data_IF_633887354502
#
_entry.id   IF_633887354502
#
_cell.length_a   1.000
_cell.length_b   1.000
_cell.length_c   1.000
_cell.angle_alpha   90.00
_cell.angle_beta   90.00
_cell.angle_gamma   90.00
#
_symmetry.space_group_name_H-M   'P 1'
#
loop_
_entity.id
_entity.type
_entity.pdbx_description
1 polymer ?
#
# COMPACT_ATOMS: atom_id res chain seq x y z
N UNK A 1 -19.23 26.51 -30.48
CA UNK A 1 -18.31 25.69 -30.38
C UNK A 1 -18.13 25.08 -29.36
N UNK A 2 -18.20 24.06 -28.78
CA UNK A 2 -17.64 22.85 -27.45
C UNK A 2 -18.16 23.48 -26.62
N UNK A 3 -19.10 23.58 -25.79
CA UNK A 3 -18.99 23.76 -24.68
C UNK A 3 -18.69 22.37 -23.76
N UNK A 4 -17.30 23.10 -23.33
CA UNK A 4 -16.53 21.75 -22.21
C UNK A 4 -17.66 21.22 -21.23
N UNK A 5 -17.55 20.03 -21.31
CA UNK A 5 -18.13 19.17 -19.70
C UNK A 5 -17.35 19.97 -18.68
N UNK A 6 -17.52 20.45 -17.86
CA UNK A 6 -17.11 20.63 -16.28
C UNK A 6 -17.73 19.73 -15.87
N UNK A 7 -16.07 18.54 -15.54
CA UNK A 7 -16.35 16.96 -15.30
C UNK A 7 -16.82 17.36 -13.48
N UNK A 8 -18.13 16.77 -13.53
CA UNK A 8 -18.24 16.70 -12.20
C UNK A 8 -17.61 16.40 -11.39
N UNK A 9 -17.38 17.05 -10.27
CA UNK A 9 -16.57 17.20 -8.88
C UNK A 9 -17.26 16.07 -8.12
N UNK A 10 -17.52 14.56 -8.41
CA UNK A 10 -18.13 14.15 -7.97
C UNK A 10 -17.10 13.60 -6.33
N UNK A 11 -17.90 13.60 -5.33
CA UNK A 11 -17.20 13.66 -3.90
C UNK A 11 -16.21 12.41 -4.25
N UNK A 12 -14.88 13.21 -4.10
CA UNK A 12 -13.87 11.54 -4.29
C UNK A 12 -14.11 11.32 -3.29
N UNK A 13 -15.08 9.88 -3.30
CA UNK A 13 -14.87 9.05 -1.95
C UNK A 13 -12.98 8.77 -1.81
N UNK A 14 -12.87 8.87 -0.46
CA UNK A 14 -10.92 8.16 -0.16
C UNK A 14 -10.85 7.04 -0.05
N UNK A 15 -10.49 6.35 0.32
CA UNK A 15 -9.89 5.28 0.98
C UNK A 15 -8.82 5.47 2.13
N UNK A 16 -8.32 5.06 2.68
CA UNK A 16 -6.87 4.64 3.11
C UNK A 16 -6.45 3.53 3.19
N UNK A 17 -5.61 3.39 2.30
CA UNK A 17 -4.34 1.70 1.96
C UNK A 17 -3.26 1.80 2.96
N UNK A 18 -3.22 0.81 3.24
CA UNK A 18 -2.19 -0.12 3.82
C UNK A 18 -1.04 -0.81 2.80
N UNK A 19 -0.18 -0.50 3.15
CA UNK A 19 1.22 -1.12 2.30
C UNK A 19 1.99 -1.92 3.42
N UNK A 20 2.19 -2.84 3.20
CA UNK A 20 3.88 -3.96 3.72
C UNK A 20 4.66 -3.33 3.04
N UNK A 21 4.91 -2.77 2.18
CA UNK A 21 6.84 -2.58 1.98
C UNK A 21 7.12 -1.65 2.42
N UNK A 22 8.49 -1.74 2.65
CA UNK A 22 9.17 -0.89 3.46
C UNK A 22 9.19 1.05 3.16
N UNK A 23 9.90 0.79 1.46
CA UNK A 23 9.88 2.25 0.99
C UNK A 23 7.77 2.47 0.01
N UNK A 24 7.39 1.91 0.14
CA UNK A 24 5.78 1.99 -0.40
C UNK A 24 6.39 1.40 -1.97
N UNK A 25 5.10 2.23 -2.52
CA UNK A 25 5.33 1.94 -4.13
C UNK A 25 3.98 3.12 -4.70
N UNK A 26 4.66 3.22 -6.00
CA UNK A 26 3.59 4.79 -7.15
C UNK A 26 2.59 3.44 -7.72
N UNK A 27 1.63 3.91 -7.64
CA UNK A 27 0.70 3.58 -8.17
C UNK A 27 0.59 4.43 -9.42
N UNK A 28 0.26 3.70 -10.63
CA UNK A 28 -0.06 4.64 -11.60
C UNK A 28 -1.20 4.15 -12.57
N UNK A 29 -2.11 5.18 -12.90
CA UNK A 29 -3.42 4.58 -13.69
C UNK A 29 -3.53 6.45 -14.88
N UNK A 30 -3.49 5.56 -15.79
CA UNK A 30 -3.32 6.24 -16.78
C UNK A 30 -2.26 7.51 -17.15
N UNK A 31 -2.36 8.45 -16.86
CA UNK A 31 -1.33 9.82 -17.00
C UNK A 31 -0.96 10.10 -15.38
N UNK A 32 -1.87 9.43 -14.43
CA UNK A 32 -1.94 9.88 -12.97
C UNK A 32 -1.44 8.84 -11.85
N UNK A 33 -0.19 9.71 -11.43
CA UNK A 33 0.31 8.69 -10.51
C UNK A 33 0.69 9.65 -9.27
N UNK A 34 0.00 8.14 -7.94
CA UNK A 34 0.22 8.48 -6.64
C UNK A 34 1.13 7.66 -5.99
N UNK A 35 1.45 8.10 -4.97
CA UNK A 35 2.84 7.44 -3.89
C UNK A 35 2.33 6.63 -2.99
N UNK A 36 2.02 5.90 -2.93
CA UNK A 36 1.44 4.83 -1.23
C UNK A 36 2.71 4.58 -0.68
N UNK A 37 2.94 5.04 0.36
CA UNK A 37 3.92 5.16 1.61
C UNK A 37 4.16 3.98 2.31
N UNK A 38 5.47 3.14 1.96
CA UNK A 38 5.70 2.01 3.16
C UNK A 38 6.02 2.42 4.86
N UNK A 39 6.12 1.14 4.92
CA UNK A 39 6.09 1.16 6.54
C UNK A 39 7.67 2.25 7.00
N UNK A 40 8.60 2.29 6.10
CA UNK A 40 9.65 3.34 6.84
C UNK A 40 9.43 5.10 6.57
N UNK A 41 8.58 5.27 5.71
CA UNK A 41 8.12 6.90 5.62
C UNK A 41 6.70 7.43 5.92
N UNK A 42 5.69 6.28 6.85
CA UNK A 42 4.38 6.85 6.87
C UNK A 42 4.75 6.35 8.54
N UNK A 43 3.11 6.62 9.38
CA UNK A 43 2.59 5.89 10.12
C UNK A 43 2.37 4.55 9.68
N UNK A 44 3.06 3.65 10.48
CA UNK A 44 2.71 2.28 10.72
C UNK A 44 2.40 1.50 11.73
N UNK A 45 0.89 0.85 10.66
CA UNK A 45 0.34 0.19 11.66
C UNK A 45 0.58 -1.41 11.83
N UNK A 46 0.86 -2.44 12.30
CA UNK A 46 1.03 -3.40 11.97
C UNK A 46 2.15 -3.85 11.05
N UNK A 47 3.36 -3.07 10.82
CA UNK A 47 4.13 -3.36 10.25
C UNK A 47 4.04 -2.65 8.73
N UNK A 48 2.47 -2.34 8.44
CA UNK A 48 2.18 -1.85 7.56
C UNK A 48 2.03 0.03 7.30
N UNK A 49 2.55 0.96 6.23
CA UNK A 49 2.59 2.12 6.05
C UNK A 49 1.46 2.65 5.77
N UNK A 50 0.97 3.02 6.00
CA UNK A 50 -0.75 3.94 6.03
C UNK A 50 -0.33 5.03 5.19
N UNK A 51 -1.29 5.22 4.43
CA UNK A 51 -1.65 6.32 3.16
C UNK A 51 -3.35 6.47 2.99
N UNK A 52 -3.54 7.61 3.69
CA UNK A 52 -4.63 7.99 4.12
C UNK A 52 -5.35 8.95 2.79
N UNK A 53 -6.23 9.49 2.42
CA UNK A 53 -6.85 10.54 1.28
C UNK A 53 -6.91 9.77 0.12
N UNK A 54 -6.55 8.68 -0.40
CA UNK A 54 -6.56 8.00 -1.70
C UNK A 54 -7.87 7.89 -2.55
N UNK A 55 -7.93 8.58 -3.84
CA UNK A 55 -9.03 8.20 -4.63
C UNK A 55 -9.84 7.02 -4.31
N UNK A 56 -10.80 6.43 -3.79
CA UNK A 56 -11.44 5.35 -4.48
C UNK A 56 -11.42 4.69 -5.78
N UNK A 57 -11.57 5.43 -6.38
CA UNK A 57 -11.69 5.19 -8.02
C UNK A 57 -10.54 4.94 -8.38
N UNK A 58 -9.39 5.94 -8.10
CA UNK A 58 -8.46 5.45 -8.30
C UNK A 58 -7.77 4.16 -7.81
N UNK A 59 -7.75 3.72 -6.51
CA UNK A 59 -7.54 2.40 -6.00
C UNK A 59 -8.14 1.66 -6.41
N UNK A 60 -9.62 1.52 -6.95
CA UNK A 60 -10.40 0.36 -7.52
C UNK A 60 -9.49 0.11 -9.37
N UNK A 61 -9.65 1.53 -10.18
CA UNK A 61 -9.19 1.55 -11.49
C UNK A 61 -7.66 0.65 -11.11
N UNK A 62 -6.42 1.09 -10.54
CA UNK A 62 -5.34 0.40 -9.97
C UNK A 62 -5.14 -1.26 -10.13
N UNK A 63 -6.07 -1.36 -8.76
CA UNK A 63 -6.34 -2.75 -7.92
C UNK A 63 -6.91 -3.86 -10.02
N UNK A 64 -7.93 -2.84 -10.39
CA UNK A 64 -8.21 -3.86 -11.39
C UNK A 64 -6.85 -4.23 -12.70
N UNK A 65 -6.38 -3.75 -12.54
CA UNK A 65 -5.31 -3.51 -13.96
C UNK A 65 -4.08 -4.88 -12.75
N UNK A 66 -3.90 -4.52 -11.60
CA UNK A 66 -2.54 -4.91 -10.77
C UNK A 66 -2.93 -6.01 -9.55
N UNK A 67 -4.19 -6.23 -9.88
CA UNK A 67 -5.26 -7.38 -9.15
C UNK A 67 -3.91 -8.82 -8.82
N UNK A 68 -3.22 -8.91 -10.29
CA UNK A 68 -2.71 -10.58 -9.80
C UNK A 68 -1.36 -10.53 -9.89
N UNK A 69 -0.62 -9.34 -9.47
CA UNK A 69 0.45 -8.73 -9.10
C UNK A 69 0.49 -9.40 -7.56
N UNK A 70 1.78 -9.91 -6.89
CA UNK A 70 1.79 -10.46 -5.82
C UNK A 70 1.86 -9.36 -4.64
N UNK A 71 1.87 -8.09 -4.94
CA UNK A 71 1.49 -7.01 -4.10
C UNK A 71 0.06 -7.35 -3.39
N UNK A 72 -1.28 -7.39 -4.45
CA UNK A 72 -2.46 -7.70 -3.93
C UNK A 72 -2.84 -9.13 -3.85
N UNK A 73 -1.99 -10.58 -4.29
CA UNK A 73 -2.66 -11.40 -3.78
C UNK A 73 -1.89 -12.19 -2.93
N UNK A 74 -0.82 -11.49 -2.48
CA UNK A 74 -0.06 -11.75 -0.88
C UNK A 74 -0.65 -11.00 -0.36
N UNK A 75 -1.61 -9.92 0.26
CA UNK A 75 -2.41 -9.31 0.79
C UNK A 75 -1.47 -8.53 1.74
N UNK A 76 -0.49 -8.01 0.72
CA UNK A 76 0.38 -6.68 1.26
C UNK A 76 0.02 -5.57 1.22
N UNK A 77 -0.86 -5.20 0.31
CA UNK A 77 -1.44 -4.39 0.00
C UNK A 77 -2.94 -4.00 0.01
N UNK A 78 -3.53 -3.37 1.09
CA UNK A 78 -5.27 -3.08 1.13
C UNK A 78 -5.84 -1.91 0.95
N UNK A 79 -7.06 -1.40 0.90
CA UNK A 79 -7.58 -0.40 1.36
C UNK A 79 -9.12 -0.48 1.94
N UNK A 80 -9.25 0.30 3.09
CA UNK A 80 -10.88 0.30 3.46
C UNK A 80 -10.79 1.93 3.43
N UNK A 81 -11.78 2.18 3.23
CA UNK A 81 -12.85 3.57 3.56
C UNK A 81 -12.54 4.17 5.04
N UNK A 82 -12.59 3.61 5.65
CA UNK A 82 -12.01 3.75 7.48
C UNK A 82 -10.80 3.15 8.03
N UNK A 83 -9.89 4.61 7.98
CA UNK A 83 -8.28 3.92 8.76
C UNK A 83 -8.68 3.14 9.87
N UNK A 84 -9.46 3.16 10.75
CA UNK A 84 -10.13 2.06 11.91
C UNK A 84 -9.99 0.30 11.02
N UNK A 85 -10.40 0.65 10.08
CA UNK A 85 -10.68 -0.51 9.65
C UNK A 85 -9.59 -0.78 8.83
N UNK A 86 -8.92 0.16 8.43
CA UNK A 86 -7.35 -0.28 7.42
C UNK A 86 -6.18 -0.67 8.87
N UNK A 87 -6.60 -0.20 10.19
CA UNK A 87 -5.56 -0.03 11.07
C UNK A 87 -5.83 -1.92 11.80
N UNK A 88 -7.02 -2.20 12.03
CA UNK A 88 -7.34 -3.75 11.90
C UNK A 88 -6.55 -4.67 11.35
N UNK A 89 -7.17 -4.54 9.96
CA UNK A 89 -6.97 -5.81 8.61
C UNK A 89 -4.82 -5.75 9.29
N UNK A 90 -4.67 -4.25 9.00
CA UNK A 90 -2.91 -4.24 8.95
C UNK A 90 -1.99 -5.07 10.11
N UNK A 91 -3.18 -5.16 11.85
CA UNK A 91 -2.71 -5.64 12.67
C UNK A 91 -2.61 -7.13 12.58
N UNK A 92 -3.41 -7.59 12.00
CA UNK A 92 -4.05 -8.92 11.65
C UNK A 92 -2.85 -9.43 10.89
N UNK A 93 -2.94 -8.92 9.68
CA UNK A 93 -1.66 -9.21 8.91
C UNK A 93 -0.69 -9.03 9.19
N UNK A 94 -0.15 -8.49 10.38
CA UNK A 94 1.15 -8.02 10.75
C UNK A 94 2.50 -9.11 10.94
N UNK A 95 1.78 -10.45 10.59
CA UNK A 95 2.83 -11.38 10.65
C UNK A 95 2.73 -12.26 9.21
N UNK A 96 2.14 -11.39 8.34
CA UNK A 96 2.18 -11.94 6.80
C UNK A 96 3.55 -11.46 6.25
N UNK A 97 4.70 -12.26 6.18
CA UNK A 97 5.95 -12.04 5.81
C UNK A 97 5.86 -11.66 4.42
N UNK A 98 6.16 -10.41 4.31
CA UNK A 98 6.21 -9.73 3.22
C UNK A 98 7.67 -10.16 2.20
N UNK A 99 8.71 -10.77 2.97
CA UNK A 99 10.14 -10.81 2.35
C UNK A 99 11.18 -9.35 1.75
N UNK A 100 10.32 -8.43 2.27
CA UNK A 100 11.08 -6.87 2.21
C UNK A 100 11.09 -6.16 3.63
N UNK A 101 10.75 -7.17 4.88
CA UNK A 101 10.97 -6.85 6.30
C UNK A 101 12.47 -6.70 6.57
N UNK A 102 13.09 -6.03 7.37
CA UNK A 102 14.40 -6.03 7.49
C UNK A 102 14.81 -7.32 8.29
N UNK A 103 16.13 -7.93 7.94
CA UNK A 103 16.33 -9.08 8.24
C UNK A 103 16.92 -8.79 9.39
N UNK A 104 16.20 -10.31 10.32
CA UNK A 104 16.45 -10.24 11.80
C UNK A 104 18.08 -10.47 11.84
N UNK A 105 19.31 -9.72 12.65
CA UNK A 105 20.30 -9.71 12.80
C UNK A 105 20.56 -11.46 13.77
N UNK A 106 19.56 -11.89 13.92
CA UNK A 106 19.75 -13.32 14.55
C UNK A 106 19.49 -14.34 13.84
N UNK A 107 18.87 -13.82 12.68
CA UNK A 107 18.61 -15.18 11.78
C UNK A 107 19.64 -16.06 11.34
N UNK A 108 19.94 -16.97 11.73
CA UNK A 108 21.00 -17.73 11.04
C UNK A 108 21.59 -18.71 9.95
N UNK A 109 20.56 -18.03 8.90
CA UNK A 109 20.20 -18.61 8.03
C UNK A 109 21.00 -17.39 6.29
N UNK A 110 21.36 -16.89 7.02
CA UNK A 110 21.86 -15.89 5.51
C UNK A 110 23.47 -16.13 5.87
N UNK A 111 24.39 -16.77 5.00
CA UNK A 111 25.48 -17.17 5.31
C UNK A 111 26.53 -15.95 5.52
N UNK A 112 26.57 -15.29 6.49
CA UNK A 112 27.63 -13.95 6.70
C UNK A 112 28.01 -15.07 7.65
N UNK A 113 29.34 -15.59 7.71
CA UNK A 113 30.35 -15.89 8.95
C UNK A 113 30.48 -14.85 9.38
N UNK A 114 30.57 -14.24 10.43
CA UNK A 114 31.05 -13.29 11.45
C UNK A 114 32.78 -13.85 11.55
N UNK A 115 33.49 -12.91 10.58
CA UNK A 115 35.13 -13.10 10.62
C UNK A 115 35.23 -11.74 11.96
N UNK A 116 35.52 -12.10 13.17
CA UNK A 116 36.62 -12.12 14.29
C UNK A 116 36.04 -11.00 14.96
#
# INVERSE_FOLDING_TARGET
MASQPRTRTKAVETVTVGCKLANGFIMQVDNTTLTINGFNKSTVIGSHGITEKVPKDFWEAWLAENKDRKLCTGGFVFAHESAKSTAAEAKEKSDNNSGTEPLDPKDKSTGVEEVD
#
